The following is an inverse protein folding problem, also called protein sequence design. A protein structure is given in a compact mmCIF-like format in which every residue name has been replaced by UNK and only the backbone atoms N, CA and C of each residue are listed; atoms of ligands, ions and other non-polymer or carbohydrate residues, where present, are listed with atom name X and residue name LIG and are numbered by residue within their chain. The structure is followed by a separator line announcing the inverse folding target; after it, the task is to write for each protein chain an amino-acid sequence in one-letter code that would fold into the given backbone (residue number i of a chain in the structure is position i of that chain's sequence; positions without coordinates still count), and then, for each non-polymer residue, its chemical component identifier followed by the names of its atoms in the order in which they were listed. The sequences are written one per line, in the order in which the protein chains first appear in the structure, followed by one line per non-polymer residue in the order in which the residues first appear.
data_IF_549189238321
#
_entry.id   IF_549189238321
#
_cell.length_a   1.000
_cell.length_b   1.000
_cell.length_c   1.000
_cell.angle_alpha   90.00
_cell.angle_beta   90.00
_cell.angle_gamma   90.00
#
_symmetry.space_group_name_H-M   'P 1'
#
loop_
_entity.id
_entity.type
_entity.pdbx_description
1 polymer ?
#
# COMPACT_ATOMS: atom_id res chain seq x y z
N UNK A 1 -6.09 74.38 25.20
CA UNK A 1 -6.34 73.62 24.45
C UNK A 1 -6.14 72.95 23.58
N UNK A 2 -5.45 71.33 24.52
CA UNK A 2 -4.62 70.36 24.13
C UNK A 2 -5.51 69.69 22.96
N UNK A 3 -4.81 69.34 21.14
CA UNK A 3 -5.65 68.45 20.48
C UNK A 3 -6.09 67.06 21.01
N UNK A 4 -6.77 66.24 19.87
CA UNK A 4 -7.08 65.09 19.83
C UNK A 4 -6.28 64.39 18.48
N UNK A 5 -5.53 63.21 18.79
CA UNK A 5 -5.28 62.50 17.59
C UNK A 5 -5.55 61.17 18.40
N UNK A 6 -6.70 60.31 17.22
CA UNK A 6 -6.79 58.89 17.67
C UNK A 6 -5.97 57.98 17.21
N UNK A 7 -6.03 56.73 17.41
CA UNK A 7 -5.88 55.65 16.31
C UNK A 7 -4.26 54.81 17.75
N UNK A 8 -4.28 53.33 17.81
CA UNK A 8 -3.96 52.46 18.04
C UNK A 8 -4.07 51.13 18.49
N UNK A 9 -4.39 50.44 17.22
CA UNK A 9 -4.87 49.24 17.24
C UNK A 9 -4.25 48.33 19.08
N UNK A 10 -5.33 47.52 19.12
CA UNK A 10 -5.36 46.64 20.26
C UNK A 10 -5.19 45.19 19.37
N UNK A 11 -3.76 44.59 19.24
CA UNK A 11 -3.11 43.27 19.21
C UNK A 11 -3.79 42.38 19.66
N UNK A 12 -4.87 41.74 19.34
CA UNK A 12 -5.41 40.62 19.59
C UNK A 12 -4.60 39.40 18.93
N UNK A 13 -3.92 39.10 20.16
CA UNK A 13 -3.08 37.82 19.86
C UNK A 13 -4.41 36.45 19.71
N UNK A 14 -4.47 36.98 18.50
CA UNK A 14 -4.80 35.63 17.34
C UNK A 14 -4.27 34.68 17.78
N UNK A 15 -5.11 33.52 18.19
CA UNK A 15 -4.50 32.20 18.44
C UNK A 15 -4.61 31.27 16.63
N UNK A 16 -3.04 31.57 15.79
CA UNK A 16 -3.28 30.91 14.64
C UNK A 16 -3.05 29.75 14.71
N UNK A 17 -4.32 28.80 14.26
CA UNK A 17 -3.74 27.32 14.40
C UNK A 17 -2.22 27.17 13.49
N UNK A 18 -2.37 26.66 14.28
CA UNK A 18 -0.32 25.70 13.77
C UNK A 18 -1.52 25.27 12.62
N UNK A 19 -0.49 25.20 11.68
CA UNK A 19 -0.69 24.69 10.25
C UNK A 19 -0.39 23.55 10.58
N UNK A 20 -0.77 22.21 10.54
CA UNK A 20 -0.80 20.83 10.55
C UNK A 20 -0.05 20.73 9.12
N UNK A 21 1.33 20.88 8.92
CA UNK A 21 1.87 21.11 8.22
C UNK A 21 2.34 19.15 7.54
N UNK A 22 1.78 19.14 6.33
CA UNK A 22 2.38 17.24 6.16
C UNK A 22 3.91 17.08 6.53
N UNK A 23 3.45 15.93 6.62
CA UNK A 23 4.92 15.18 6.95
C UNK A 23 5.51 15.12 5.89
N UNK A 24 6.88 15.64 6.07
CA UNK A 24 7.99 15.61 4.76
C UNK A 24 8.16 14.14 3.75
N UNK A 25 7.97 12.87 4.99
CA UNK A 25 8.15 11.34 4.17
C UNK A 25 6.27 10.85 4.28
N UNK A 26 5.11 11.92 4.05
CA UNK A 26 4.35 11.39 3.70
C UNK A 26 3.92 10.76 2.14
N UNK A 27 3.57 9.94 2.06
CA UNK A 27 3.41 8.92 0.76
C UNK A 27 2.65 8.56 0.12
N UNK A 28 1.59 9.74 0.28
CA UNK A 28 0.38 10.38 -0.56
C UNK A 28 0.61 9.85 -2.28
N UNK A 29 1.74 10.54 -2.56
CA UNK A 29 2.03 10.65 -3.99
C UNK A 29 2.60 9.47 -4.47
N UNK A 30 2.92 8.35 -3.55
CA UNK A 30 3.37 6.97 -4.10
C UNK A 30 2.06 6.00 -4.05
N UNK A 31 1.21 5.92 -3.58
CA UNK A 31 0.62 5.35 -3.84
C UNK A 31 -0.58 5.03 -5.01
N UNK A 32 -0.37 4.00 -5.77
CA UNK A 32 -0.82 3.76 -7.37
C UNK A 32 -2.36 3.53 -6.67
N UNK A 33 -3.48 5.01 -6.12
CA UNK A 33 -4.19 4.74 -6.17
C UNK A 33 -5.98 4.10 -7.28
N UNK A 34 -5.40 4.28 -8.46
CA UNK A 34 -6.51 3.73 -9.47
C UNK A 34 -6.32 1.79 -8.75
N UNK A 35 -5.28 1.54 -8.71
CA UNK A 35 -4.98 -0.01 -8.43
C UNK A 35 -5.50 -0.48 -6.89
N UNK A 36 -6.04 0.37 -6.35
CA UNK A 36 -6.32 0.41 -4.75
C UNK A 36 -7.30 -0.77 -5.35
N UNK A 37 -7.47 -1.82 -4.14
CA UNK A 37 -8.86 -3.28 -4.64
C UNK A 37 -8.51 -3.07 -2.63
N UNK A 38 -10.42 -3.14 -2.40
CA UNK A 38 -11.17 -3.52 -1.08
C UNK A 38 -12.01 -4.88 -1.89
N UNK A 39 -11.75 -6.16 -0.52
CA UNK A 39 -12.66 -7.05 -0.45
C UNK A 39 -13.74 -6.79 0.38
N UNK A 40 -14.87 -7.34 0.38
CA UNK A 40 -15.68 -7.32 1.46
C UNK A 40 -16.43 -5.77 1.21
N UNK A 41 -16.55 -5.05 0.58
CA UNK A 41 -16.10 -3.58 0.96
C UNK A 41 -17.38 -2.98 -0.07
N UNK A 42 -18.31 -2.16 0.16
CA UNK A 42 -19.18 -1.23 -0.82
C UNK A 42 -18.78 -0.30 -1.69
N UNK A 43 -17.28 0.17 -1.70
CA UNK A 43 -17.04 0.86 -2.58
C UNK A 43 -15.32 0.60 -3.18
N UNK A 44 -14.89 1.36 -4.01
CA UNK A 44 -13.58 1.07 -4.18
C UNK A 44 -12.27 1.29 -3.22
N UNK A 45 -11.50 0.93 -2.44
CA UNK A 45 -10.65 0.70 -1.79
C UNK A 45 -9.83 2.49 -1.73
N UNK A 46 -9.75 3.01 -2.87
CA UNK A 46 -8.94 4.34 -3.40
C UNK A 46 -9.50 5.78 -2.53
N UNK A 47 -11.30 5.32 -2.20
CA UNK A 47 -11.64 6.12 -1.32
C UNK A 47 -11.40 6.95 0.12
N UNK A 48 -10.76 5.88 0.57
CA UNK A 48 -9.76 5.93 1.99
C UNK A 48 -8.17 6.62 1.99
N UNK A 49 -7.61 6.18 0.38
CA UNK A 49 -6.61 7.06 0.43
C UNK A 49 -6.85 9.06 0.15
N UNK A 50 -6.82 9.25 1.17
CA UNK A 50 -6.73 10.63 0.91
C UNK A 50 -5.87 12.00 0.88
N UNK A 51 -5.27 13.06 0.54
CA UNK A 51 -4.74 13.79 0.61
C UNK A 51 -4.30 14.20 2.18
N UNK A 52 -3.13 14.55 2.53
CA UNK A 52 -3.14 14.93 4.07
C UNK A 52 -3.89 15.90 4.62
N UNK A 53 -4.56 17.14 3.71
CA UNK A 53 -5.31 18.34 3.84
C UNK A 53 -6.45 17.16 4.20
N UNK A 54 -6.99 16.65 3.63
CA UNK A 54 -8.27 15.93 3.67
C UNK A 54 -8.40 14.78 4.03
N UNK A 55 -7.35 14.63 5.47
CA UNK A 55 -7.43 13.05 6.16
C UNK A 55 -8.72 12.68 7.27
N UNK A 56 -8.99 14.81 8.04
CA UNK A 56 -10.19 14.45 8.09
C UNK A 56 -11.77 14.63 7.82
N UNK A 57 -11.91 14.82 6.60
CA UNK A 57 -12.73 14.71 5.90
C UNK A 57 -13.47 13.26 5.73
N UNK A 58 -15.12 13.22 6.32
CA UNK A 58 -15.95 12.11 6.61
C UNK A 58 -16.48 12.02 5.34
N UNK A 59 -16.99 12.71 4.22
CA UNK A 59 -17.51 12.21 3.25
C UNK A 59 -17.47 11.24 2.67
N UNK A 60 -16.88 10.44 2.43
CA UNK A 60 -16.56 9.30 1.73
C UNK A 60 -15.92 8.44 2.84
N UNK A 61 -16.14 7.34 2.89
CA UNK A 61 -15.25 6.79 3.66
C UNK A 61 -15.46 4.64 3.04
N UNK A 62 -14.80 4.13 3.22
CA UNK A 62 -15.37 2.72 3.27
C UNK A 62 -15.71 1.95 4.44
N UNK A 63 -17.52 1.16 3.93
CA UNK A 63 -17.50 0.03 4.96
C UNK A 63 -17.43 -1.33 4.16
N UNK A 64 -17.80 -1.97 5.24
CA UNK A 64 -17.84 -3.88 5.07
C UNK A 64 -19.66 -3.85 4.52
N UNK A 65 -19.18 -5.13 3.53
CA UNK A 65 -20.57 -5.40 2.86
C UNK A 65 -21.71 -6.40 3.60
N UNK A 66 -21.36 -7.45 3.88
CA UNK A 66 -21.45 -8.70 4.14
C UNK A 66 -21.59 -8.99 5.87
N UNK A 67 -20.02 -8.50 6.21
CA UNK A 67 -19.56 -8.99 7.56
C UNK A 67 -18.93 -7.97 8.39
N UNK A 68 -18.05 -8.16 9.46
CA UNK A 68 -17.45 -7.10 9.66
C UNK A 68 -15.95 -6.92 9.29
N UNK A 69 -15.58 -7.99 8.73
CA UNK A 69 -14.33 -7.98 8.12
C UNK A 69 -14.08 -7.55 6.51
N UNK A 70 -12.88 -6.48 6.48
CA UNK A 70 -12.41 -6.34 5.46
C UNK A 70 -10.75 -6.45 5.17
N UNK A 71 -10.73 -6.45 3.85
CA UNK A 71 -9.01 -6.51 3.46
C UNK A 71 -8.78 -4.86 2.01
N UNK A 72 -8.17 -4.43 2.84
CA UNK A 72 -7.78 -3.32 1.37
C UNK A 72 -5.98 -3.75 1.19
N UNK A 73 -5.75 -4.10 -0.25
CA UNK A 73 -4.45 -3.73 -0.82
C UNK A 73 -4.42 -2.80 -1.61
N UNK A 74 -3.37 -2.40 -1.10
CA UNK A 74 -2.39 -1.02 -1.60
C UNK A 74 -1.42 -1.01 -2.44
N UNK A 75 -1.20 -1.09 -3.76
CA UNK A 75 -0.22 -1.05 -4.21
C UNK A 75 0.64 0.38 -4.23
N UNK A 76 1.85 0.40 -4.04
CA UNK A 76 2.95 1.68 -4.50
C UNK A 76 3.23 1.72 -6.22
N UNK A 77 3.53 2.67 -6.29
CA UNK A 77 4.58 2.97 -7.67
C UNK A 77 5.90 2.61 -7.92
N UNK A 78 6.49 2.35 -6.75
CA UNK A 78 7.86 2.20 -6.46
C UNK A 78 8.37 1.22 -4.89
N UNK A 79 9.51 0.79 -4.52
CA UNK A 79 9.69 0.13 -2.96
C UNK A 79 9.96 1.35 -2.29
N UNK A 80 8.75 1.24 -1.17
CA UNK A 80 9.05 2.17 -0.19
C UNK A 80 9.22 1.16 1.17
N UNK A 81 10.05 1.93 1.90
CA UNK A 81 10.03 1.81 3.45
C UNK A 81 9.24 2.81 4.41
N UNK A 82 8.38 1.99 4.69
CA UNK A 82 7.20 2.34 5.66
C UNK A 82 7.64 2.62 7.06
N UNK A 83 7.59 3.48 7.70
CA UNK A 83 7.69 4.17 8.75
C UNK A 83 6.49 3.98 9.90
N UNK A 84 5.55 4.54 9.29
CA UNK A 84 3.91 4.52 10.04
C UNK A 84 2.83 4.07 8.94
N UNK A 85 1.98 3.75 9.54
CA UNK A 85 0.51 3.68 9.11
C UNK A 85 -0.43 4.83 9.65
N UNK A 86 -1.11 5.56 9.15
CA UNK A 86 -2.11 6.42 9.35
C UNK A 86 -3.31 6.04 9.54
N UNK A 87 -4.28 5.76 10.48
CA UNK A 87 -5.78 5.19 10.07
C UNK A 87 -6.93 6.62 10.48
N UNK A 88 -7.63 6.58 10.14
CA UNK A 88 -9.02 7.07 10.86
C UNK A 88 -10.04 6.12 10.17
N UNK A 89 -11.05 5.83 11.69
CA UNK A 89 -11.83 4.33 11.39
C UNK A 89 -12.81 4.79 12.34
N UNK A 90 -14.13 4.01 12.60
CA UNK A 90 -15.55 3.93 13.42
C UNK A 90 -16.26 4.76 13.05
N UNK A 91 -17.34 5.45 13.57
CA UNK A 91 -17.02 5.91 14.77
C UNK A 91 -17.78 4.59 16.20
N UNK A 92 -16.78 4.74 17.08
CA UNK A 92 -17.05 3.51 18.13
C UNK A 92 -17.42 2.11 18.18
N UNK A 93 -18.00 1.34 17.48
CA UNK A 93 -17.86 -0.11 17.41
C UNK A 93 -17.60 -0.51 16.41
N UNK A 94 -17.71 0.53 15.08
CA UNK A 94 -17.60 0.41 13.92
C UNK A 94 -16.08 0.50 13.67
N UNK A 95 -15.28 0.43 14.71
CA UNK A 95 -13.65 0.70 15.08
C UNK A 95 -13.17 -1.04 14.73
N UNK A 96 -12.55 -1.04 13.52
CA UNK A 96 -11.68 -2.27 13.49
C UNK A 96 -11.02 -2.87 15.11
N UNK A 97 -11.13 -3.91 15.46
CA UNK A 97 -10.54 -4.65 16.55
C UNK A 97 -8.57 -4.51 16.61
N UNK A 98 -8.45 -5.04 15.58
CA UNK A 98 -7.23 -4.80 15.09
C UNK A 98 -7.05 -4.33 13.69
N UNK A 99 -5.30 -4.27 12.99
CA UNK A 99 -5.37 -4.35 11.61
C UNK A 99 -3.84 -5.28 11.84
N UNK A 100 -4.29 -6.43 10.87
CA UNK A 100 -3.39 -7.28 10.55
C UNK A 100 -2.13 -7.13 8.75
N UNK A 101 -0.93 -6.25 9.24
CA UNK A 101 0.13 -6.06 8.03
C UNK A 101 0.46 -6.97 7.44
N UNK A 102 0.26 -7.10 6.04
CA UNK A 102 0.67 -8.37 5.52
C UNK A 102 1.59 -7.35 4.11
N UNK A 103 3.14 -7.42 4.04
CA UNK A 103 3.91 -6.81 3.20
C UNK A 103 4.20 -7.94 1.60
N UNK A 104 4.33 -6.88 0.80
CA UNK A 104 4.74 -7.64 -0.40
C UNK A 104 3.59 -8.96 -0.93
N UNK A 105 2.20 -9.11 -0.24
CA UNK A 105 0.88 -10.18 -0.92
C UNK A 105 -0.32 -9.35 -1.22
N UNK A 106 -0.14 -8.98 -3.09
CA UNK A 106 -1.32 -8.65 -3.50
C UNK A 106 -2.34 -8.86 -3.67
N UNK A 107 -2.14 -10.28 -3.59
CA UNK A 107 -3.57 -11.16 -3.84
C UNK A 107 -3.84 -12.20 -2.85
N UNK A 108 -3.96 -11.48 -1.43
CA UNK A 108 -3.75 -12.19 -0.27
C UNK A 108 -5.80 -11.77 0.08
N UNK A 109 -6.33 -13.32 -0.33
CA UNK A 109 -7.68 -13.07 0.51
C UNK A 109 -8.43 -13.98 1.98
N UNK A 110 -9.32 -13.98 2.08
CA UNK A 110 -9.82 -14.05 3.19
C UNK A 110 -9.26 -15.48 3.67
N UNK A 111 -9.43 -16.23 2.37
CA UNK A 111 -9.09 -17.90 3.18
C UNK A 111 -7.19 -17.85 2.90
N UNK A 112 -6.39 -16.84 2.69
CA UNK A 112 -5.24 -16.64 2.71
C UNK A 112 -4.53 -16.35 4.05
N UNK A 113 -5.14 -15.44 4.48
CA UNK A 113 -5.57 -14.57 5.78
C UNK A 113 -5.16 -15.71 6.89
N UNK A 114 -5.91 -16.86 7.57
CA UNK A 114 -6.33 -17.76 8.00
C UNK A 114 -4.69 -18.23 8.05
N UNK A 115 -4.02 -18.80 7.30
CA UNK A 115 -3.06 -19.66 6.97
C UNK A 115 -1.71 -18.68 7.19
N UNK A 116 -1.36 -17.69 7.11
CA UNK A 116 -0.49 -16.73 7.30
C UNK A 116 -0.40 -15.60 8.36
N UNK A 117 0.80 -15.89 8.63
CA UNK A 117 1.86 -14.81 10.03
C UNK A 117 1.49 -13.15 9.17
N UNK A 118 0.78 -12.49 9.61
CA UNK A 118 1.05 -11.31 9.51
C UNK A 118 2.59 -10.80 9.86
N UNK A 119 2.55 -9.56 9.09
CA UNK A 119 4.22 -9.02 9.40
C UNK A 119 4.50 -8.07 10.39
N UNK A 120 3.32 -7.71 10.76
CA UNK A 120 2.62 -7.17 11.88
C UNK A 120 1.32 -7.06 12.09
N UNK A 121 0.65 -6.54 13.18
CA UNK A 121 -0.59 -6.30 13.67
C UNK A 121 -0.48 -5.40 14.98
N UNK A 122 -1.52 -4.57 15.50
CA UNK A 122 -2.02 -4.07 16.79
C UNK A 122 -3.38 -3.60 16.03
N UNK A 123 -3.78 -3.51 17.79
CA UNK A 123 -4.86 -2.95 18.07
C UNK A 123 -5.35 -1.92 18.20
N UNK A 124 -6.60 -1.27 17.75
CA UNK A 124 -6.92 -0.16 17.01
C UNK A 124 -7.74 0.21 18.25
N UNK A 125 -7.22 1.85 18.74
CA UNK A 125 -7.72 2.74 19.19
C UNK A 125 -9.12 3.09 19.21
N UNK A 126 -10.11 2.98 19.92
CA UNK A 126 -11.59 4.10 19.56
C UNK A 126 -10.71 5.33 19.85
N UNK A 127 -11.12 5.93 18.48
CA UNK A 127 -10.77 7.74 18.49
C UNK A 127 -11.16 8.05 17.10
N UNK A 128 -11.68 9.74 17.45
CA UNK A 128 -12.24 10.38 16.36
C UNK A 128 -11.38 10.41 15.31
N UNK A 129 -9.70 10.95 15.99
CA UNK A 129 -8.35 11.33 15.47
C UNK A 129 -8.07 10.35 14.59
N UNK A 130 -6.89 10.82 13.64
CA UNK A 130 -6.08 10.15 12.73
C UNK A 130 -4.82 10.02 13.98
N UNK A 131 -5.08 8.01 13.95
CA UNK A 131 -4.32 7.50 14.75
C UNK A 131 -2.86 7.23 14.20
N UNK A 132 -1.92 7.10 14.20
CA UNK A 132 -0.14 7.27 13.94
C UNK A 132 0.15 5.55 14.43
N UNK A 133 0.04 4.50 13.68
CA UNK A 133 0.73 3.64 14.76
C UNK A 133 2.35 2.97 13.64
N UNK A 134 3.00 2.98 14.43
CA UNK A 134 4.76 2.79 14.43
C UNK A 134 4.99 1.55 13.88
N UNK A 135 5.25 1.28 12.68
CA UNK A 135 6.13 -0.10 11.95
C UNK A 135 7.30 -0.04 12.19
N UNK A 136 7.45 -2.07 12.29
CA UNK A 136 9.11 -1.92 12.17
C UNK A 136 9.69 -1.91 10.95
N UNK A 137 10.51 -0.90 10.93
CA UNK A 137 10.79 -0.21 9.65
C UNK A 137 11.76 -1.56 8.91
N UNK A 138 12.45 -2.29 9.56
CA UNK A 138 13.43 -3.44 9.58
C UNK A 138 12.43 -4.29 8.00
N UNK A 139 10.81 -4.34 8.87
CA UNK A 139 10.48 -5.40 8.36
C UNK A 139 9.20 -5.25 7.07
N UNK A 140 9.69 -3.40 6.80
CA UNK A 140 8.89 -2.70 5.88
C UNK A 140 10.05 -2.22 5.18
N UNK A 141 11.06 -2.69 4.78
CA UNK A 141 12.31 -1.60 4.52
C UNK A 141 11.87 -1.64 2.45
N UNK A 142 11.33 -2.90 2.17
CA UNK A 142 11.42 -3.50 0.60
C UNK A 142 9.86 -3.40 0.25
N UNK A 143 9.09 -2.39 0.20
CA UNK A 143 7.54 -2.86 0.25
C UNK A 143 7.00 -2.09 -1.21
N UNK A 144 6.44 -2.87 -1.97
CA UNK A 144 5.90 -2.91 -3.12
C UNK A 144 4.53 -2.97 -3.00
N UNK A 145 3.99 -3.62 -2.31
CA UNK A 145 2.20 -3.60 -1.89
C UNK A 145 2.17 -3.58 -0.48
N UNK A 146 1.41 -3.59 0.49
CA UNK A 146 0.46 -3.63 1.40
C UNK A 146 -0.73 -3.86 1.71
N UNK A 147 -1.14 -5.09 2.48
CA UNK A 147 -2.78 -5.32 2.76
C UNK A 147 -2.67 -5.37 3.92
N UNK A 148 -3.94 -4.86 3.75
CA UNK A 148 -4.85 -4.06 5.33
C UNK A 148 -5.65 -5.16 5.57
N UNK A 149 -5.45 -6.02 6.73
CA UNK A 149 -6.75 -7.03 6.74
C UNK A 149 -7.32 -6.95 8.38
N UNK A 150 -8.62 -6.25 8.23
CA UNK A 150 -9.27 -6.28 9.55
C UNK A 150 -10.57 -7.25 9.90
N UNK A 151 -10.64 -7.89 10.89
CA UNK A 151 -11.02 -9.53 11.01
C UNK A 151 -12.44 -9.28 11.52
N UNK A 152 -12.36 -8.13 12.14
CA UNK A 152 -13.65 -8.23 13.15
C UNK A 152 -13.92 -6.22 14.17
N UNK A 153 -14.92 -5.15 13.63
CA UNK A 153 -14.95 -4.57 14.39
C UNK A 153 -15.55 -4.78 16.20
N UNK A 154 -15.19 -3.36 16.64
CA UNK A 154 -15.04 -3.38 17.85
C UNK A 154 -17.16 -3.75 18.42
N UNK A 155 -17.53 -4.81 18.20
CA UNK A 155 -18.98 -5.46 18.23
C UNK A 155 -19.90 -4.31 17.71
N UNK A 156 -19.64 -4.02 16.19
CA UNK A 156 -20.80 -3.59 15.46
C UNK A 156 -21.15 -4.89 14.36
N UNK A 157 -21.75 -4.61 13.32
CA UNK A 157 -22.16 -5.99 12.38
C UNK A 157 -21.08 -4.92 11.28
N UNK A 158 -20.72 -4.10 11.28
CA UNK A 158 -19.87 -3.59 9.87
C UNK A 158 -18.43 -2.68 10.49
N UNK A 159 -17.31 -3.16 9.74
CA UNK A 159 -16.52 -2.14 10.24
C UNK A 159 -15.98 -1.07 9.22
N UNK A 160 -15.61 0.14 9.95
CA UNK A 160 -15.79 1.65 8.97
C UNK A 160 -14.45 2.41 8.97
N UNK A 161 -14.04 2.88 7.62
CA UNK A 161 -12.83 3.26 7.39
C UNK A 161 -12.50 4.90 6.55
N UNK A 162 -12.31 5.58 7.23
CA UNK A 162 -12.41 7.20 6.59
C UNK A 162 -10.67 7.68 5.61
N UNK A 163 -10.01 6.94 6.38
CA UNK A 163 -8.23 7.23 6.00
C UNK A 163 -7.86 6.44 6.18
N UNK A 164 -6.83 6.35 5.12
CA UNK A 164 -5.59 5.59 5.55
C UNK A 164 -4.67 6.26 4.73
N UNK A 165 -3.34 6.20 5.25
CA UNK A 165 -1.81 6.86 5.29
C UNK A 165 -1.03 6.21 4.96
N UNK A 166 0.42 6.82 4.93
CA UNK A 166 1.90 5.80 5.33
C UNK A 166 2.69 6.91 5.36
N UNK A 167 3.66 6.89 6.27
CA UNK A 167 5.11 7.70 6.39
C UNK A 167 5.79 7.00 6.09
N UNK A 168 6.64 7.92 5.63
CA UNK A 168 8.46 6.67 5.06
C UNK A 168 9.36 7.33 3.94
N UNK A 169 9.82 6.32 3.53
CA UNK A 169 10.67 7.04 2.25
C UNK A 169 10.21 5.72 1.01
N UNK A 170 10.55 6.69 0.03
CA UNK A 170 9.94 5.95 -1.22
C UNK A 170 11.65 5.87 -2.19
N UNK A 171 11.47 4.98 -3.05
CA UNK A 171 12.68 4.48 -4.10
C UNK A 171 12.06 3.76 -5.16
N UNK A 172 12.89 4.70 -6.19
CA UNK A 172 12.40 3.87 -7.71
C UNK A 172 12.93 2.84 -7.78
N UNK A 173 12.01 1.73 -8.40
CA UNK A 173 11.99 0.27 -8.58
C UNK A 173 13.02 0.04 -9.71
N UNK A 174 14.06 -0.08 -9.35
CA UNK A 174 15.34 -0.82 -10.86
C UNK A 174 14.52 -2.36 -11.46
N UNK A 175 13.27 -2.52 -12.07
CA UNK A 175 13.27 -3.74 -12.90
C UNK A 175 14.26 -4.46 -13.60
N UNK A 176 14.80 -4.92 -13.16
CA UNK A 176 16.37 -5.86 -13.75
C UNK A 176 15.44 -7.38 -14.05
N UNK A 177 15.01 -7.28 -14.85
CA UNK A 177 14.44 -8.63 -15.74
C UNK A 177 15.78 -9.95 -15.68
N UNK A 178 15.51 -10.70 -14.26
CA UNK A 178 16.07 -11.52 -14.30
C UNK A 178 15.89 -12.52 -16.13
N UNK A 179 16.21 -12.07 -17.14
CA UNK A 179 16.49 -13.26 -18.59
C UNK A 179 16.62 -14.64 -17.74
N UNK A 180 16.37 -15.24 -17.10
CA UNK A 180 16.51 -16.90 -17.26
C UNK A 180 16.61 -17.23 -18.53
N UNK A 181 18.00 -16.52 -19.33
CA UNK A 181 18.66 -17.86 -20.42
C UNK A 181 18.57 -18.99 -19.87
N UNK A 182 17.53 -20.17 -19.32
CA UNK A 182 17.48 -21.49 -19.65
C UNK A 182 18.80 -21.67 -20.54
N UNK A 183 19.78 -21.96 -20.95
CA UNK A 183 20.63 -22.56 -22.03
C UNK A 183 20.50 -23.92 -21.41
N UNK A 184 19.58 -24.16 -22.71
CA UNK A 184 19.66 -25.77 -23.27
C UNK A 184 20.80 -25.76 -23.74
N UNK A 185 22.07 -25.94 -23.04
CA UNK A 185 23.15 -26.34 -24.08
C UNK A 185 22.29 -28.03 -24.08
N UNK A 186 21.74 -28.38 -25.40
CA UNK A 186 21.65 -29.61 -25.88
C UNK A 186 23.15 -30.15 -26.49
N UNK A 187 24.03 -31.29 -25.68
CA UNK A 187 25.16 -31.34 -25.81
C UNK A 187 25.17 -31.77 -27.04
N UNK A 188 25.13 -31.70 -28.23
CA UNK A 188 25.11 -32.11 -29.24
C UNK A 188 26.04 -33.37 -29.55
N UNK A 189 26.76 -34.16 -28.89
CA UNK A 189 27.11 -35.54 -28.71
C UNK A 189 26.88 -36.62 -28.87
N UNK A 190 25.44 -36.61 -28.38
CA UNK A 190 24.96 -38.17 -28.52
C UNK A 190 23.60 -37.96 -29.12
N UNK A 191 24.24 -38.40 -30.71
CA UNK A 191 23.21 -39.00 -31.76
C UNK A 191 24.50 -40.09 -32.43
N UNK A 192 24.01 -41.46 -32.12
CA UNK A 192 24.58 -42.64 -32.78
C UNK A 192 24.34 -42.27 -34.45
N UNK A 193 25.34 -42.84 -35.39
CA UNK A 193 25.22 -43.11 -36.57
C UNK A 193 24.48 -43.65 -37.26
N UNK A 194 24.23 -42.90 -38.31
CA UNK A 194 23.23 -43.60 -39.69
C UNK A 194 24.85 -43.39 -41.04
N UNK A 195 25.51 -44.33 -41.79
CA UNK A 195 26.22 -44.32 -42.77
C UNK A 195 25.31 -44.64 -44.05
N UNK A 196 25.00 -43.75 -44.60
CA UNK A 196 25.00 -44.50 -46.23
C UNK A 196 24.50 -43.28 -47.26
N UNK A 197 24.87 -43.00 -48.23
CA UNK A 197 24.73 -42.87 -50.04
C UNK A 197 25.62 -40.83 -49.96
N UNK A 198 25.78 -40.52 -50.69
CA UNK A 198 25.80 -40.35 -51.75
C UNK A 198 27.32 -39.92 -52.41
N UNK A 199 27.87 -40.34 -53.54
CA UNK A 199 27.80 -40.58 -54.97
C UNK A 199 27.73 -39.31 -56.12
N UNK A 200 29.42 -39.45 -56.18
CA UNK A 200 29.57 -38.17 -57.23
C UNK A 200 30.52 -38.89 -58.15
N UNK A 201 30.74 -40.00 -59.35
CA UNK A 201 31.40 -40.33 -60.39
C UNK A 201 31.94 -38.48 -60.64
N UNK A 202 33.37 -38.44 -61.05
CA UNK A 202 33.49 -37.82 -62.60
C UNK A 202 34.48 -38.70 -63.45
N UNK A 203 34.59 -38.94 -64.24
CA UNK A 203 35.55 -39.36 -65.22
C UNK A 203 34.85 -38.92 -66.44
N UNK A 204 35.49 -38.49 -67.71
CA UNK A 204 36.56 -38.87 -68.37
C UNK A 204 37.60 -37.52 -68.87
N UNK A 205 38.92 -38.16 -69.30
CA UNK A 205 39.48 -38.13 -70.49
C UNK A 205 39.87 -36.27 -71.10
N UNK A 206 40.94 -36.20 -71.33
CA UNK A 206 41.82 -36.13 -71.98
C UNK A 206 43.40 -35.91 -72.11
#
# INVERSE_FOLDING_TARGET
MPHHHDEGCGHGSDEGCAYDAMPNDNLYAYIDRPNVVALNADHQGSVVIKAWNNRLDESEYLESDSDDQLIIRIPFTGSVRLRSLLIKSGPLNQTPEKIALFANQPSLDFDDVADKTPTQEFEIAQSRDVGEYSLKTAKFSNVSSLTLYCPASQGADATKIYYVGFLGHWSERKDNPVITVYETQANLADHEKIQGMDGTFSAPQH
#
